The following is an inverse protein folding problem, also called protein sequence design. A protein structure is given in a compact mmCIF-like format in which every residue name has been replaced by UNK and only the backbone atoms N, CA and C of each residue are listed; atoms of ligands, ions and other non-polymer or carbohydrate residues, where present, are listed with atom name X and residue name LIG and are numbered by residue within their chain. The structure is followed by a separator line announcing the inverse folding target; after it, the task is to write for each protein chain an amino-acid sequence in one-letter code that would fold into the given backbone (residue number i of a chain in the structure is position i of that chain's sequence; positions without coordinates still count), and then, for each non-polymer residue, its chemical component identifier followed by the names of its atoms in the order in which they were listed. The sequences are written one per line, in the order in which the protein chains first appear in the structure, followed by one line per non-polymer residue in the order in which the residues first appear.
data_IF_819210638707
#
_entry.id   IF_819210638707
#
_cell.length_a   1.000
_cell.length_b   1.000
_cell.length_c   1.000
_cell.angle_alpha   90.00
_cell.angle_beta   90.00
_cell.angle_gamma   90.00
#
_symmetry.space_group_name_H-M   'P 1'
#
loop_
_entity.id
_entity.type
_entity.pdbx_description
1 polymer ?
#
# COMPACT_ATOMS: atom_id res chain seq x y z
N UNK A 1 -6.90 -12.15 -16.10
CA UNK A 1 -5.16 -13.48 -16.32
C UNK A 1 -4.17 -12.95 -16.56
N UNK A 2 -4.14 -11.71 -17.14
CA UNK A 2 -2.57 -11.14 -17.07
C UNK A 2 -2.27 -10.66 -15.84
N UNK A 3 -3.05 -10.40 -15.13
CA UNK A 3 -1.80 -9.75 -14.18
C UNK A 3 -1.53 -11.02 -12.83
N UNK A 4 -1.40 -11.92 -13.07
CA UNK A 4 -0.59 -12.92 -12.51
C UNK A 4 -0.29 -14.08 -13.11
N UNK A 5 0.36 -13.45 -14.75
CA UNK A 5 1.11 -14.32 -15.83
C UNK A 5 1.51 -13.44 -16.63
N UNK A 6 2.78 -13.12 -16.39
CA UNK A 6 3.77 -12.51 -17.50
C UNK A 6 3.68 -12.48 -18.89
N UNK A 7 3.78 -13.53 -19.25
CA UNK A 7 3.34 -14.16 -20.31
C UNK A 7 2.17 -14.92 -20.63
N UNK A 8 1.26 -14.09 -21.48
CA UNK A 8 -0.15 -14.58 -22.13
C UNK A 8 -0.08 -14.86 -23.50
N UNK A 9 -0.13 -16.22 -23.81
CA UNK A 9 -0.05 -16.63 -25.44
C UNK A 9 -1.68 -16.97 -26.07
N UNK A 10 -1.96 -16.68 -26.94
CA UNK A 10 -3.30 -16.77 -27.24
C UNK A 10 -3.16 -16.88 -28.85
N UNK A 11 -3.90 -17.82 -29.38
CA UNK A 11 -4.25 -17.92 -30.65
C UNK A 11 -4.97 -17.00 -31.47
N UNK A 12 -4.51 -16.81 -32.51
CA UNK A 12 -5.38 -15.29 -33.47
C UNK A 12 -6.63 -16.00 -34.25
N UNK A 13 -7.84 -15.34 -33.85
CA UNK A 13 -9.21 -15.52 -34.44
C UNK A 13 -9.58 -15.27 -36.03
N UNK A 14 -9.76 -15.69 -36.76
CA UNK A 14 -10.21 -15.10 -37.70
C UNK A 14 -12.06 -15.74 -37.82
N UNK A 15 -12.24 -14.70 -38.05
CA UNK A 15 -14.60 -15.38 -37.71
C UNK A 15 -14.45 -16.45 -36.99
N UNK A 16 -14.22 -16.46 -35.91
CA UNK A 16 -14.68 -17.16 -34.70
C UNK A 16 -13.60 -18.52 -34.93
N UNK A 17 -13.00 -18.79 -36.29
CA UNK A 17 -12.13 -19.80 -36.28
C UNK A 17 -10.97 -19.02 -35.78
N UNK A 18 -9.86 -20.52 -35.60
CA UNK A 18 -8.41 -20.20 -35.30
C UNK A 18 -7.80 -20.05 -36.99
N UNK A 19 -6.75 -18.60 -37.13
CA UNK A 19 -6.04 -18.41 -38.12
C UNK A 19 -5.04 -18.85 -38.45
N UNK A 20 -5.06 -20.23 -38.48
CA UNK A 20 -3.97 -21.45 -38.49
C UNK A 20 -3.69 -21.37 -37.51
N UNK A 21 -2.13 -21.37 -37.44
CA UNK A 21 -1.20 -22.02 -36.21
C UNK A 21 0.17 -20.27 -35.75
N UNK A 22 -0.86 -19.35 -36.03
CA UNK A 22 -0.79 -18.28 -35.51
C UNK A 22 -0.93 -17.72 -34.20
N UNK A 23 -0.04 -17.64 -33.66
CA UNK A 23 -0.41 -16.97 -31.96
C UNK A 23 -0.16 -15.57 -31.67
N UNK A 24 -0.40 -14.58 -30.71
CA UNK A 24 0.09 -13.33 -29.90
C UNK A 24 0.17 -13.98 -29.15
N UNK A 25 1.59 -13.52 -28.34
CA UNK A 25 2.08 -13.78 -27.07
C UNK A 25 2.72 -12.16 -26.35
N UNK A 26 2.04 -11.64 -25.49
CA UNK A 26 2.16 -10.86 -24.98
C UNK A 26 3.04 -11.55 -23.82
N UNK A 27 3.99 -10.28 -23.67
CA UNK A 27 4.84 -10.50 -22.34
C UNK A 27 5.29 -9.08 -21.66
N UNK A 28 4.71 -8.70 -20.86
CA UNK A 28 4.30 -7.38 -19.36
C UNK A 28 5.74 -8.08 -18.72
N UNK A 29 6.64 -6.86 -18.38
CA UNK A 29 7.51 -6.48 -17.50
C UNK A 29 7.60 -5.83 -16.37
N UNK A 30 7.20 -5.26 -15.04
CA UNK A 30 7.04 -4.33 -14.62
C UNK A 30 8.76 -3.65 -14.65
N UNK A 31 8.68 -2.99 -15.26
CA UNK A 31 9.71 -1.11 -14.88
C UNK A 31 9.87 -0.87 -12.99
N UNK A 32 10.61 -1.68 -12.71
CA UNK A 32 10.48 -2.09 -11.07
C UNK A 32 11.00 0.08 -10.48
N UNK A 33 9.59 0.37 -10.01
CA UNK A 33 10.08 1.47 -9.26
C UNK A 33 10.47 0.89 -7.99
N UNK A 34 12.17 0.49 -7.89
CA UNK A 34 12.63 0.16 -6.84
C UNK A 34 12.29 1.00 -5.51
N UNK A 35 10.84 1.23 -4.78
CA UNK A 35 10.70 1.44 -3.54
C UNK A 35 11.84 1.12 -2.19
N UNK A 36 13.09 -0.04 -2.92
CA UNK A 36 13.64 -0.22 -1.91
C UNK A 36 14.76 1.13 -1.24
N UNK A 37 14.78 0.99 -0.02
CA UNK A 37 15.35 1.83 0.72
C UNK A 37 16.63 1.42 1.31
N UNK A 38 17.90 1.97 2.01
CA UNK A 38 18.91 2.09 2.06
C UNK A 38 18.89 3.03 4.01
N UNK A 39 19.30 1.97 4.59
CA UNK A 39 19.57 2.63 6.00
C UNK A 39 21.12 2.81 5.73
N UNK A 40 21.12 4.09 5.97
CA UNK A 40 22.62 4.67 6.53
C UNK A 40 23.48 5.45 7.78
N UNK A 41 24.49 4.81 8.20
CA UNK A 41 24.96 5.46 9.35
C UNK A 41 26.26 5.74 9.11
N UNK A 42 26.26 7.56 9.32
CA UNK A 42 27.45 8.03 9.32
C UNK A 42 28.53 8.65 10.53
N UNK A 43 29.55 8.19 10.66
CA UNK A 43 30.70 9.00 11.93
C UNK A 43 31.76 9.83 10.86
N UNK A 44 32.44 11.25 11.75
CA UNK A 44 33.44 11.84 11.12
C UNK A 44 35.03 11.03 12.36
N UNK A 45 36.22 11.57 12.01
CA UNK A 45 36.64 11.91 12.75
C UNK A 45 37.84 13.16 12.51
N UNK A 46 38.44 13.87 13.68
CA UNK A 46 39.31 15.04 13.55
C UNK A 46 39.08 16.05 12.19
N UNK A 47 38.11 15.91 12.50
CA UNK A 47 37.50 17.57 11.67
C UNK A 47 38.03 18.51 11.99
N UNK A 48 38.60 19.48 10.96
CA UNK A 48 39.12 20.64 10.99
C UNK A 48 38.33 21.46 11.82
N UNK A 49 38.11 22.51 12.95
CA UNK A 49 37.81 23.38 13.56
C UNK A 49 37.74 24.35 13.21
N UNK A 50 36.09 25.32 12.64
CA UNK A 50 36.05 26.74 12.54
C UNK A 50 35.86 27.35 13.25
N UNK A 51 35.64 27.06 14.79
CA UNK A 51 35.36 27.97 16.14
C UNK A 51 36.06 28.51 16.44
N UNK A 52 36.53 29.61 17.04
CA UNK A 52 36.99 30.18 17.92
C UNK A 52 37.30 30.18 19.13
N UNK A 53 36.26 29.69 20.35
CA UNK A 53 36.00 29.57 21.03
C UNK A 53 35.33 28.59 21.81
N UNK A 54 34.49 27.43 20.95
CA UNK A 54 34.01 26.62 20.66
C UNK A 54 34.66 24.84 19.77
N UNK A 55 33.91 23.91 19.44
CA UNK A 55 34.44 23.51 18.69
C UNK A 55 33.26 23.21 17.64
N UNK A 56 33.52 22.85 16.11
CA UNK A 56 32.57 22.93 15.53
C UNK A 56 31.41 21.87 15.44
N UNK A 57 30.54 22.49 15.28
CA UNK A 57 28.91 21.94 14.97
C UNK A 57 28.56 21.05 14.12
N UNK A 58 28.84 20.05 13.50
CA UNK A 58 29.02 19.83 12.02
C UNK A 58 27.90 18.84 11.78
N UNK A 59 27.66 18.93 10.50
CA UNK A 59 26.31 18.21 9.80
C UNK A 59 26.88 17.62 8.58
N UNK A 60 26.42 16.71 8.21
CA UNK A 60 26.36 16.43 6.63
C UNK A 60 25.40 16.48 5.49
N UNK A 61 25.81 16.73 4.28
CA UNK A 61 24.88 17.13 3.06
C UNK A 61 25.05 15.73 2.24
N UNK A 62 24.06 15.42 1.74
CA UNK A 62 24.56 14.29 0.64
C UNK A 62 23.38 14.43 -0.59
N UNK A 63 24.49 14.75 -2.06
CA UNK A 63 23.98 15.16 -3.04
C UNK A 63 23.72 14.17 -4.02
N UNK A 64 22.75 13.77 -5.00
CA UNK A 64 23.28 13.00 -6.18
C UNK A 64 23.64 14.09 -7.07
N UNK A 65 24.32 13.86 -7.96
CA UNK A 65 24.83 14.63 -9.45
C UNK A 65 23.89 13.66 -10.47
N UNK A 66 23.11 14.70 -11.09
CA UNK A 66 22.39 14.25 -12.32
C UNK A 66 23.10 14.86 -13.33
N UNK A 67 22.53 13.88 -14.91
CA UNK A 67 23.15 13.84 -15.81
C UNK A 67 23.79 15.05 -16.65
N UNK A 68 22.80 16.66 -15.99
CA UNK A 68 22.46 17.79 -16.56
C UNK A 68 23.35 18.83 -15.76
N UNK A 69 24.67 18.02 -14.58
CA UNK A 69 25.19 18.21 -13.81
C UNK A 69 24.63 19.09 -12.68
N UNK A 70 23.32 19.04 -12.74
CA UNK A 70 22.92 19.58 -11.71
C UNK A 70 22.52 18.61 -10.24
N UNK A 71 22.19 19.24 -9.09
CA UNK A 71 22.83 18.79 -7.54
C UNK A 71 21.48 18.60 -6.96
N UNK A 72 20.80 17.18 -6.68
CA UNK A 72 19.34 17.18 -6.24
C UNK A 72 20.23 16.78 -4.59
N UNK A 73 19.73 17.37 -3.30
CA UNK A 73 20.00 17.19 -2.17
C UNK A 73 19.15 15.81 -2.02
N UNK A 74 19.95 14.96 -1.79
CA UNK A 74 19.30 13.61 -0.97
C UNK A 74 18.91 13.84 0.47
N UNK A 75 19.85 14.03 1.41
CA UNK A 75 20.13 14.02 2.97
C UNK A 75 20.75 15.12 3.03
N UNK A 76 20.40 15.59 4.71
CA UNK A 76 20.59 16.56 5.43
C UNK A 76 20.29 15.83 6.75
N UNK A 77 21.83 15.35 7.85
CA UNK A 77 22.01 15.00 8.73
C UNK A 77 21.44 15.85 10.13
N UNK A 78 21.53 15.51 11.26
CA UNK A 78 21.68 16.89 12.52
C UNK A 78 22.76 17.46 12.39
N UNK A 79 22.50 18.43 13.24
CA UNK A 79 23.87 19.32 13.63
C UNK A 79 24.47 18.59 15.02
N UNK A 80 25.55 18.07 15.24
CA UNK A 80 25.78 17.40 16.48
C UNK A 80 26.96 18.88 16.98
N UNK A 81 26.46 18.85 18.34
CA UNK A 81 27.22 20.36 18.41
C UNK A 81 28.34 19.45 19.41
N UNK A 82 29.25 20.78 19.21
CA UNK A 82 30.95 20.95 19.67
C UNK A 82 31.67 19.83 19.95
N UNK A 83 31.58 18.86 18.66
CA UNK A 83 32.11 17.95 17.87
C UNK A 83 32.43 17.45 17.04
N UNK A 84 34.37 17.67 16.71
CA UNK A 84 35.32 16.97 15.75
C UNK A 84 35.42 15.71 15.32
N UNK A 85 34.60 15.15 16.01
CA UNK A 85 34.16 13.32 15.91
C UNK A 85 32.73 12.88 16.26
N UNK A 86 31.79 13.47 15.06
CA UNK A 86 30.15 13.26 15.21
C UNK A 86 30.17 11.88 14.57
N UNK A 87 28.77 11.31 15.71
CA UNK A 87 28.18 10.53 15.02
C UNK A 87 26.66 10.66 14.65
N UNK A 88 26.12 10.77 13.30
CA UNK A 88 25.64 11.22 12.94
C UNK A 88 24.11 9.83 13.34
N UNK A 89 23.00 10.62 13.76
CA UNK A 89 21.64 9.51 13.71
C UNK A 89 21.48 8.65 12.26
N UNK A 90 21.31 7.15 12.52
CA UNK A 90 20.59 6.25 11.31
C UNK A 90 19.82 6.99 10.33
N UNK A 91 19.60 7.24 9.44
CA UNK A 91 18.19 7.62 8.63
C UNK A 91 17.78 6.54 7.09
N UNK A 92 17.07 6.89 6.67
CA UNK A 92 16.63 6.01 5.29
C UNK A 92 16.78 6.85 4.57
N UNK A 93 17.01 6.27 3.04
CA UNK A 93 16.62 7.24 1.72
C UNK A 93 16.50 6.40 0.71
N UNK A 94 15.10 6.37 0.12
CA UNK A 94 14.98 5.39 -1.79
C UNK A 94 16.24 5.77 -2.29
N UNK A 95 16.77 4.07 -2.73
CA UNK A 95 17.37 3.94 -3.62
C UNK A 95 17.43 4.86 -4.95
N UNK A 96 16.15 5.00 -5.30
CA UNK A 96 16.10 5.76 -6.33
C UNK A 96 16.42 7.40 -6.00
N UNK A 97 15.85 8.10 -4.94
CA UNK A 97 16.44 9.44 -4.71
C UNK A 97 17.80 9.38 -4.41
N UNK A 98 18.18 8.50 -3.91
CA UNK A 98 20.08 8.05 -3.85
C UNK A 98 21.01 8.17 -5.24
N UNK A 99 20.41 7.28 -5.94
CA UNK A 99 21.34 6.77 -7.01
C UNK A 99 20.61 6.55 -8.59
N UNK A 100 18.87 7.06 -8.96
CA UNK A 100 17.77 6.81 -9.73
C UNK A 100 19.05 5.56 -10.76
N UNK A 101 18.62 3.98 -9.38
CA UNK A 101 19.11 3.03 -10.47
C UNK A 101 20.63 2.69 -10.57
N UNK A 102 21.33 3.87 -10.77
CA UNK A 102 22.02 3.79 -11.44
C UNK A 102 23.45 3.75 -10.47
N UNK A 103 24.08 2.40 -9.98
CA UNK A 103 24.87 2.47 -8.81
C UNK A 103 26.10 2.79 -8.53
N UNK A 104 26.62 3.22 -9.52
CA UNK A 104 28.11 4.28 -10.11
C UNK A 104 27.53 5.72 -10.25
N UNK A 105 26.59 5.96 -10.18
CA UNK A 105 25.86 7.74 -10.01
C UNK A 105 26.60 8.22 -8.68
N UNK A 106 27.74 9.40 -9.42
CA UNK A 106 28.50 9.74 -8.15
C UNK A 106 27.55 10.60 -7.57
N UNK A 107 27.85 10.72 -6.02
CA UNK A 107 27.25 11.14 -4.95
C UNK A 107 28.64 12.82 -4.12
N UNK A 108 27.47 13.57 -4.18
CA UNK A 108 28.92 14.55 -3.36
C UNK A 108 27.69 14.64 -2.40
N UNK A 109 29.37 14.82 -1.07
CA UNK A 109 28.84 14.99 0.13
C UNK A 109 29.61 15.48 0.53
N UNK A 110 29.51 16.48 1.56
CA UNK A 110 29.76 17.85 1.82
C UNK A 110 29.30 17.95 3.57
N UNK A 111 30.40 18.31 4.32
CA UNK A 111 30.44 18.42 6.23
C UNK A 111 30.66 20.08 6.31
N UNK A 112 29.69 21.14 6.76
CA UNK A 112 29.41 22.15 7.37
C UNK A 112 29.56 22.12 8.44
N UNK A 113 30.00 23.08 8.82
CA UNK A 113 30.37 23.56 10.14
C UNK A 113 28.46 24.32 10.39
N UNK A 114 28.12 24.21 11.51
CA UNK A 114 26.61 25.13 11.45
C UNK A 114 26.77 26.39 12.46
N UNK A 115 26.29 27.07 12.16
CA UNK A 115 26.14 28.58 12.59
C UNK A 115 24.58 28.94 12.83
N UNK A 116 24.54 29.66 13.96
CA UNK A 116 23.55 30.49 14.37
C UNK A 116 23.03 31.87 13.10
N UNK A 117 23.64 32.06 12.83
CA UNK A 117 23.37 33.38 11.67
C UNK A 117 23.16 32.26 10.21
N UNK A 118 22.67 31.26 9.79
CA UNK A 118 22.72 30.41 8.48
C UNK A 118 23.93 30.45 7.38
N UNK A 119 25.00 30.94 7.80
CA UNK A 119 25.96 31.14 6.89
C UNK A 119 27.22 29.89 7.39
N UNK A 120 26.30 28.80 7.34
CA UNK A 120 27.71 27.97 7.84
C UNK A 120 28.96 27.45 6.89
N UNK A 121 29.83 27.28 8.15
CA UNK A 121 30.95 27.92 7.42
C UNK A 121 31.53 26.07 6.77
N UNK A 122 32.13 25.82 5.60
CA UNK A 122 32.67 25.03 4.82
C UNK A 122 33.69 24.13 5.27
N UNK A 123 33.65 22.64 6.09
CA UNK A 123 34.86 21.85 6.46
C UNK A 123 35.19 21.48 5.39
N UNK A 124 34.55 20.64 4.46
CA UNK A 124 35.59 19.38 3.54
C UNK A 124 34.22 19.14 2.47
N UNK A 125 34.58 18.46 1.49
CA UNK A 125 33.67 17.17 0.59
C UNK A 125 34.89 16.11 0.25
N UNK A 126 33.73 15.42 -0.31
CA UNK A 126 34.32 13.74 -0.59
C UNK A 126 33.35 13.82 -1.57
N UNK A 127 33.59 12.73 -2.58
CA UNK A 127 33.12 12.22 -3.47
C UNK A 127 32.53 10.83 -3.73
N UNK A 128 31.51 9.86 -3.65
CA UNK A 128 31.45 8.41 -3.52
C UNK A 128 30.32 7.97 -4.57
N UNK A 129 29.85 6.59 -4.33
CA UNK A 129 29.13 6.19 -5.42
C UNK A 129 27.93 5.04 -4.19
N UNK A 130 26.94 4.51 -4.75
CA UNK A 130 26.06 4.04 -4.14
C UNK A 130 26.82 2.44 -3.97
N UNK A 131 27.60 1.92 -5.39
CA UNK A 131 28.07 1.09 -5.21
C UNK A 131 29.45 0.87 -4.57
N UNK A 132 30.04 1.90 -4.52
CA UNK A 132 31.37 2.11 -2.92
C UNK A 132 30.89 1.79 -1.90
N UNK A 133 29.80 2.70 -1.58
CA UNK A 133 28.75 2.17 -0.16
C UNK A 133 28.84 0.38 0.39
N UNK A 134 28.14 -0.17 -0.67
CA UNK A 134 28.08 -0.95 -0.67
C UNK A 134 29.55 -2.36 0.12
N UNK A 135 30.51 -2.03 -0.15
CA UNK A 135 31.59 -2.33 0.34
C UNK A 135 31.12 -2.81 2.20
N UNK A 136 30.30 -1.72 2.42
CA UNK A 136 30.40 -1.91 3.68
C UNK A 136 29.06 -2.77 4.46
N UNK A 137 28.49 -3.35 3.04
CA UNK A 137 27.85 -4.60 3.24
C UNK A 137 28.07 -5.61 3.63
N UNK A 138 29.41 -5.70 2.47
CA UNK A 138 30.70 -6.89 2.84
C UNK A 138 31.51 -6.97 3.69
N UNK A 139 31.64 -6.15 5.03
CA UNK A 139 32.27 -5.96 6.06
C UNK A 139 33.62 -5.17 5.88
N UNK A 140 34.21 -4.46 4.37
CA UNK A 140 34.78 -3.43 3.96
C UNK A 140 34.43 -2.31 5.15
N UNK A 141 35.75 -1.78 5.63
CA UNK A 141 35.62 -0.07 6.00
C UNK A 141 35.65 0.47 4.71
N UNK A 142 34.56 1.27 4.86
CA UNK A 142 33.97 2.15 3.79
C UNK A 142 34.60 3.51 4.40
N UNK A 143 35.54 4.88 3.76
CA UNK A 143 35.83 6.02 4.32
C UNK A 143 36.71 6.61 3.62
N UNK A 144 35.95 8.27 3.66
CA UNK A 144 36.77 9.30 2.47
C UNK A 144 37.72 9.73 3.57
N UNK A 145 38.53 10.86 2.69
CA UNK A 145 38.98 11.46 3.23
C UNK A 145 38.12 13.17 3.07
N UNK A 146 37.81 14.15 4.00
CA UNK A 146 36.87 15.04 4.17
C UNK A 146 37.95 16.12 2.95
N UNK A 147 38.06 16.87 1.58
CA UNK A 147 39.10 17.62 1.31
C UNK A 147 38.32 19.27 1.37
N UNK A 148 38.62 19.83 1.62
CA UNK A 148 38.64 21.48 1.60
C UNK A 148 39.89 21.63 0.75
N UNK A 149 38.57 22.34 -0.47
CA UNK A 149 39.78 22.64 -1.60
C UNK A 149 40.39 23.87 -2.03
N UNK A 150 39.86 24.54 -0.93
CA UNK A 150 40.71 25.86 -0.37
C UNK A 150 42.02 25.99 0.67
N UNK A 151 41.79 24.90 1.38
CA UNK A 151 43.28 24.51 1.62
C UNK A 151 43.78 23.46 1.52
N UNK A 152 43.30 23.35 0.39
CA UNK A 152 44.20 21.83 -0.75
C UNK A 152 45.67 22.63 -1.38
N UNK A 153 44.71 24.03 -1.99
CA UNK A 153 45.31 24.90 -2.70
C UNK A 153 46.39 25.80 -1.86
N UNK A 154 46.03 26.15 -0.92
CA UNK A 154 46.95 27.14 0.02
C UNK A 154 47.99 26.82 0.81
N UNK A 155 47.62 25.40 1.61
CA UNK A 155 48.37 25.11 2.78
C UNK A 155 49.29 23.77 2.23
N UNK A 156 50.59 23.85 2.27
CA UNK A 156 51.76 23.29 2.26
C UNK A 156 51.35 21.65 2.15
N UNK A 157 51.60 21.41 3.36
CA UNK A 157 51.29 20.36 3.49
C UNK A 157 49.58 19.68 5.05
N UNK A 158 48.72 19.81 3.57
CA UNK A 158 47.14 20.12 3.92
C UNK A 158 46.93 18.45 3.32
N UNK A 159 46.45 17.46 4.42
CA UNK A 159 46.50 16.12 4.27
C UNK A 159 44.57 16.09 4.02
N UNK A 160 43.79 16.38 5.30
CA UNK A 160 42.66 16.48 5.06
C UNK A 160 42.27 17.18 6.25
N UNK A 161 40.92 17.28 5.80
CA UNK A 161 39.79 18.32 6.57
C UNK A 161 38.92 16.97 7.79
N UNK A 162 40.12 16.08 7.86
CA UNK A 162 38.55 14.86 8.52
C UNK A 162 38.84 13.94 7.64
N UNK A 163 38.46 12.67 8.71
CA UNK A 163 37.80 11.58 7.80
C UNK A 163 36.13 11.39 7.82
N UNK A 164 35.91 11.02 7.16
CA UNK A 164 34.16 10.66 7.27
C UNK A 164 34.01 9.07 7.23
N UNK A 165 33.86 8.25 7.71
CA UNK A 165 33.33 6.60 7.62
C UNK A 165 31.92 6.51 7.61
N UNK A 166 31.74 5.12 6.93
CA UNK A 166 30.16 4.89 6.38
C UNK A 166 30.16 3.71 7.81
N UNK A 167 29.25 3.78 8.74
CA UNK A 167 29.39 2.65 9.83
C UNK A 167 28.38 2.02 9.55
N UNK A 168 27.57 2.29 8.83
CA UNK A 168 25.95 1.22 8.34
C UNK A 168 25.61 1.39 7.06
N UNK A 169 25.80 0.48 5.85
CA UNK A 169 24.72 0.71 5.02
C UNK A 169 24.11 -0.82 4.92
N UNK A 170 23.00 -0.70 4.91
CA UNK A 170 21.68 -1.66 5.32
C UNK A 170 20.63 -1.24 3.93
N UNK A 171 20.75 -2.41 2.80
CA UNK A 171 19.55 -2.53 1.73
C UNK A 171 18.14 -2.99 2.61
N UNK A 172 17.19 -2.32 2.39
CA UNK A 172 15.73 -3.00 2.86
C UNK A 172 15.09 -3.15 1.61
N UNK A 173 14.86 -4.29 0.90
CA UNK A 173 13.97 -4.56 -0.17
C UNK A 173 12.54 -3.96 0.08
N UNK A 174 11.99 -3.32 -1.01
CA UNK A 174 10.14 -3.44 -0.79
C UNK A 174 9.56 -4.36 -1.63
N UNK A 175 8.82 -5.17 -1.40
CA UNK A 175 8.11 -5.93 -2.48
C UNK A 175 7.12 -5.12 -3.03
N UNK A 176 6.71 -5.07 -4.01
CA UNK A 176 5.12 -4.43 -5.03
C UNK A 176 4.31 -5.65 -4.70
N UNK A 177 2.70 -4.95 -4.65
CA UNK A 177 1.64 -5.57 -4.79
C UNK A 177 1.84 -6.67 -5.70
N UNK A 178 2.38 -6.52 -6.99
CA UNK A 178 2.34 -7.87 -7.73
C UNK A 178 3.74 -8.66 -7.54
N UNK A 179 4.56 -8.36 -6.54
CA UNK A 179 5.43 -9.35 -6.35
C UNK A 179 4.90 -10.53 -4.83
N UNK A 180 3.79 -10.20 -4.69
CA UNK A 180 3.01 -10.64 -3.59
C UNK A 180 1.92 -11.41 -4.38
N UNK A 181 1.32 -11.07 -5.21
CA UNK A 181 0.81 -11.81 -5.84
C UNK A 181 1.27 -13.04 -6.79
N UNK A 182 2.15 -12.47 -7.43
CA UNK A 182 3.06 -13.71 -8.21
C UNK A 182 4.23 -14.85 -7.24
N UNK A 183 3.97 -14.15 -5.70
CA UNK A 183 4.57 -14.73 -4.81
C UNK A 183 3.66 -15.91 -4.52
N UNK A 184 2.65 -15.89 -4.75
CA UNK A 184 2.04 -17.26 -4.00
C UNK A 184 0.54 -16.37 -3.18
N UNK A 185 0.62 -15.14 -2.89
CA UNK A 185 -0.67 -14.86 -2.52
C UNK A 185 -1.84 -14.80 -2.96
N UNK A 186 -2.50 -15.07 -2.31
CA UNK A 186 -4.22 -15.26 -2.78
C UNK A 186 -4.65 -13.90 -2.60
N UNK A 187 -5.73 -13.09 -2.91
CA UNK A 187 -6.72 -12.22 -2.57
C UNK A 187 -8.16 -12.69 -2.24
N UNK A 188 -8.47 -12.44 -0.98
CA UNK A 188 -9.93 -13.57 -0.41
C UNK A 188 -11.09 -12.47 -0.74
N UNK A 189 -11.66 -12.49 -1.24
CA UNK A 189 -12.85 -11.07 -1.40
C UNK A 189 -13.88 -11.40 -0.92
N UNK A 190 -14.67 -10.36 -0.15
CA UNK A 190 -15.77 -11.03 0.76
C UNK A 190 -16.54 -9.88 0.66
N UNK A 191 -17.90 -10.48 -0.08
CA UNK A 191 -18.66 -9.05 -0.25
C UNK A 191 -20.04 -9.22 0.73
N UNK A 192 -20.30 -7.56 0.93
CA UNK A 192 -21.12 -7.63 1.92
C UNK A 192 -22.51 -6.49 1.63
N UNK A 193 -23.82 -6.74 2.04
CA UNK A 193 -24.85 -5.67 1.30
C UNK A 193 -25.84 -5.76 2.18
N UNK A 194 -25.82 -4.02 2.41
CA UNK A 194 -27.20 -3.60 3.26
C UNK A 194 -28.11 -4.36 2.94
N UNK A 195 -28.21 -4.79 3.92
CA UNK A 195 -30.63 -5.09 3.73
C UNK A 195 -31.56 -4.27 4.62
N UNK A 196 -31.13 -3.11 4.92
CA UNK A 196 -31.30 -2.03 5.50
C UNK A 196 -32.61 -1.52 5.16
N UNK A 197 -33.71 -1.24 6.24
CA UNK A 197 -34.97 -0.75 5.46
C UNK A 197 -34.73 1.14 4.87
N UNK A 198 -33.79 1.61 5.27
CA UNK A 198 -33.74 2.76 4.94
C UNK A 198 -33.69 2.71 3.09
N UNK A 199 -33.45 1.60 2.36
CA UNK A 199 -32.96 0.93 1.19
C UNK A 199 -34.89 1.40 0.09
N UNK A 200 -35.85 1.00 1.80
CA UNK A 200 -37.04 1.24 1.05
C UNK A 200 -37.42 -0.31 0.26
N UNK A 201 -39.24 -0.48 0.69
CA UNK A 201 -39.44 -1.70 0.05
C UNK A 201 -38.78 -2.53 -1.27
N UNK A 202 -38.60 -3.17 -1.25
CA UNK A 202 -37.85 -3.99 -2.88
C UNK A 202 -38.81 -4.28 -4.18
N UNK A 203 -40.18 -3.70 -3.46
CA UNK A 203 -41.35 -4.16 -4.57
C UNK A 203 -41.56 -2.85 -5.01
N UNK A 204 -40.98 -1.97 -4.80
CA UNK A 204 -41.52 -0.41 -5.08
C UNK A 204 -40.57 0.15 -5.96
N UNK A 205 -40.59 0.93 -7.13
CA UNK A 205 -39.24 1.62 -8.17
C UNK A 205 -38.57 2.38 -7.35
N UNK A 206 -38.90 2.71 -6.43
CA UNK A 206 -38.12 3.50 -5.62
C UNK A 206 -37.42 3.49 -4.79
N UNK A 207 -37.30 1.93 -4.44
CA UNK A 207 -36.08 1.23 -3.73
C UNK A 207 -34.88 1.02 -4.01
N UNK A 208 -33.96 1.09 -3.72
CA UNK A 208 -32.30 1.11 -3.97
C UNK A 208 -32.36 -0.23 -4.04
N UNK A 209 -33.29 -1.37 -4.13
CA UNK A 209 -32.87 -2.65 -4.10
C UNK A 209 -34.21 -2.82 -5.20
N UNK A 210 -34.86 -2.21 -5.94
CA UNK A 210 -35.28 -2.49 -6.85
C UNK A 210 -35.11 -3.30 -7.85
N UNK A 211 -35.44 -4.50 -8.45
CA UNK A 211 -34.96 -5.51 -9.60
C UNK A 211 -35.80 -4.81 -10.57
N UNK A 212 -34.99 -3.90 -11.35
CA UNK A 212 -36.35 -3.55 -12.41
C UNK A 212 -35.43 -4.64 -13.87
N UNK A 213 -36.75 -5.07 -14.66
CA UNK A 213 -36.50 -5.46 -15.64
C UNK A 213 -34.66 -5.45 -16.65
N UNK A 214 -34.92 -4.12 -16.91
CA UNK A 214 -34.24 -4.30 -17.92
C UNK A 214 -32.68 -3.13 -17.32
N UNK A 215 -32.92 -2.77 -15.89
CA UNK A 215 -32.07 -1.80 -15.77
C UNK A 215 -31.27 -2.30 -14.27
N UNK A 216 -30.14 -2.54 -14.42
CA UNK A 216 -29.72 -2.98 -13.07
C UNK A 216 -29.55 -1.71 -11.67
N UNK A 217 -30.23 -2.32 -10.44
CA UNK A 217 -30.17 -0.85 -9.72
C UNK A 217 -28.33 -0.83 -9.11
N UNK A 218 -28.53 -0.18 -8.41
CA UNK A 218 -26.90 0.51 -7.68
C UNK A 218 -26.36 -0.37 -7.43
N UNK A 219 -26.70 -0.96 -6.25
CA UNK A 219 -25.88 -2.17 -5.38
C UNK A 219 -25.65 -3.54 -6.78
N UNK A 220 -26.26 -3.98 -7.59
CA UNK A 220 -25.63 -4.32 -8.74
C UNK A 220 -24.75 -3.88 -9.52
N UNK A 221 -24.68 -2.42 -10.08
CA UNK A 221 -23.89 -2.23 -10.66
C UNK A 221 -22.79 -1.75 -9.94
N UNK A 222 -22.71 -1.63 -8.77
CA UNK A 222 -21.41 -1.24 -8.03
C UNK A 222 -21.02 -3.22 -7.94
N UNK A 223 -22.19 -4.03 -6.92
CA UNK A 223 -21.07 -5.27 -7.01
C UNK A 223 -20.82 -5.95 -8.40
N UNK A 224 -21.25 -5.47 -9.82
CA UNK A 224 -20.43 -6.03 -10.83
C UNK A 224 -19.14 -5.53 -11.44
N UNK A 225 -19.41 -4.11 -11.26
CA UNK A 225 -18.28 -3.18 -11.50
C UNK A 225 -17.12 -3.37 -10.68
N UNK A 226 -17.13 -3.57 -9.48
CA UNK A 226 -15.34 -4.37 -8.35
C UNK A 226 -15.79 -5.37 -8.72
N UNK A 227 -16.29 -6.50 -8.22
CA UNK A 227 -16.23 -7.45 -8.38
C UNK A 227 -15.37 -8.29 -9.26
N UNK A 228 -16.02 -7.74 -11.04
CA UNK A 228 -15.37 -7.76 -12.21
C UNK A 228 -13.73 -7.92 -12.70
N UNK A 229 -13.58 -6.59 -11.80
CA UNK A 229 -11.96 -6.77 -11.12
C UNK A 229 -11.53 -7.70 -10.47
N UNK A 230 -11.69 -7.29 -9.03
CA UNK A 230 -11.19 -8.35 -8.25
C UNK A 230 -11.11 -9.90 -8.17
N UNK A 231 -11.91 -10.49 -8.87
CA UNK A 231 -12.41 -12.15 -9.54
C UNK A 231 -10.97 -12.50 -9.68
N UNK A 232 -10.21 -11.25 -10.60
CA UNK A 232 -9.04 -11.61 -11.68
C UNK A 232 -8.02 -11.81 -10.30
N UNK A 233 -7.94 -11.71 -9.18
CA UNK A 233 -7.04 -11.85 -8.38
C UNK A 233 -7.05 -13.31 -7.03
N UNK A 234 -8.51 -13.53 -7.31
CA UNK A 234 -8.81 -14.44 -6.49
C UNK A 234 -9.15 -15.37 -7.16
N UNK A 235 -7.91 -16.88 -6.67
CA UNK A 235 -7.73 -18.02 -7.62
C UNK A 235 -8.62 -18.62 -7.82
N UNK A 236 -9.07 -18.88 -6.65
CA UNK A 236 -10.69 -20.03 -6.60
C UNK A 236 -11.99 -19.74 -7.44
N UNK A 237 -12.32 -18.21 -7.12
CA UNK A 237 -13.24 -16.92 -7.47
C UNK A 237 -14.52 -17.66 -7.02
N UNK A 238 -14.06 -18.03 -5.54
CA UNK A 238 -15.64 -18.75 -4.49
C UNK A 238 -15.23 -17.42 -3.65
N UNK A 239 -16.39 -16.78 -3.70
CA UNK A 239 -16.63 -15.15 -2.92
C UNK A 239 -17.44 -15.64 -2.17
N UNK A 240 -17.44 -15.64 -0.19
CA UNK A 240 -17.95 -15.36 0.70
C UNK A 240 -19.16 -13.97 0.46
N UNK A 241 -20.57 -14.23 0.66
CA UNK A 241 -21.33 -13.15 0.39
C UNK A 241 -22.18 -13.14 1.38
N UNK A 242 -22.04 -11.87 2.25
CA UNK A 242 -23.07 -11.75 3.40
C UNK A 242 -24.11 -10.32 3.29
N UNK A 243 -24.66 -10.37 4.11
CA UNK A 243 -25.99 -9.31 4.30
C UNK A 243 -26.28 -9.21 5.54
N UNK A 244 -26.49 -7.44 6.24
CA UNK A 244 -26.49 -7.14 7.10
C UNK A 244 -27.90 -6.26 7.18
N UNK A 245 -28.58 -6.08 8.24
CA UNK A 245 -28.95 -5.05 8.80
C UNK A 245 -30.84 -5.59 8.35
N UNK A 246 -31.15 -6.86 8.32
CA UNK A 246 -32.23 -7.50 7.80
C UNK A 246 -32.81 -8.58 8.97
N UNK A 247 -34.21 -8.99 8.95
CA UNK A 247 -34.51 -10.00 9.96
C UNK A 247 -34.74 -11.05 8.89
N UNK A 248 -34.31 -12.73 8.86
CA UNK A 248 -33.94 -13.62 8.72
C UNK A 248 -34.65 -14.85 8.75
N UNK A 249 -35.06 -15.47 7.55
CA UNK A 249 -35.96 -16.83 7.96
C UNK A 249 -35.54 -17.71 8.30
N UNK A 250 -36.03 -18.75 9.06
CA UNK A 250 -37.06 -18.73 9.38
C UNK A 250 -37.74 -17.87 10.57
N UNK A 251 -37.12 -17.81 11.76
CA UNK A 251 -37.24 -16.56 12.61
C UNK A 251 -37.63 -15.80 12.48
N UNK A 252 -37.13 -14.88 12.06
CA UNK A 252 -37.03 -13.37 11.48
C UNK A 252 -36.29 -12.61 13.05
N UNK A 253 -35.42 -13.29 12.85
CA UNK A 253 -34.38 -12.78 14.27
C UNK A 253 -33.58 -11.21 13.12
N UNK A 254 -33.02 -10.48 13.58
CA UNK A 254 -32.14 -9.47 12.97
C UNK A 254 -31.33 -9.67 12.53
N UNK A 255 -29.88 -9.91 12.10
CA UNK A 255 -28.85 -10.47 11.44
C UNK A 255 -28.11 -9.00 10.70
N UNK A 256 -26.69 -9.26 10.80
CA UNK A 256 -25.77 -7.77 10.58
C UNK A 256 -24.55 -8.72 9.88
N UNK A 257 -24.50 -9.92 9.92
CA UNK A 257 -23.92 -11.01 8.98
C UNK A 257 -24.15 -12.45 8.66
N UNK A 258 -25.14 -12.45 7.67
CA UNK A 258 -25.86 -13.47 7.51
C UNK A 258 -25.32 -13.94 6.25
N UNK A 259 -25.53 -15.18 5.60
CA UNK A 259 -24.51 -15.78 4.70
C UNK A 259 -25.69 -15.45 3.36
N UNK A 260 -25.99 -14.36 2.73
CA UNK A 260 -27.10 -14.34 1.38
C UNK A 260 -27.29 -15.58 0.61
N UNK A 261 -26.48 -16.51 0.62
CA UNK A 261 -26.89 -18.08 -0.59
C UNK A 261 -27.72 -18.80 0.95
N UNK A 262 -27.95 -18.36 1.88
CA UNK A 262 -28.70 -19.00 3.31
C UNK A 262 -28.22 -20.27 3.96
N UNK A 263 -26.86 -20.47 3.38
CA UNK A 263 -26.22 -21.56 3.98
C UNK A 263 -25.05 -20.75 4.74
N UNK A 264 -24.96 -21.08 5.71
CA UNK A 264 -24.05 -20.53 7.20
C UNK A 264 -23.00 -21.35 6.89
N UNK A 265 -22.67 -22.19 6.67
CA UNK A 265 -21.78 -22.89 6.88
C UNK A 265 -20.72 -23.21 5.77
N UNK A 266 -21.12 -22.56 4.83
CA UNK A 266 -20.87 -22.45 3.35
C UNK A 266 -21.13 -20.94 2.97
N UNK A 267 -20.53 -19.92 3.00
CA UNK A 267 -21.27 -18.69 2.27
C UNK A 267 -20.69 -18.19 0.99
N UNK A 268 -19.92 -19.26 0.56
CA UNK A 268 -19.03 -18.87 -0.90
C UNK A 268 -20.32 -19.07 -1.99
N UNK A 269 -20.20 -17.93 -3.10
CA UNK A 269 -20.68 -18.05 -4.32
C UNK A 269 -20.21 -18.15 -5.42
N UNK A 270 -19.90 -19.38 -6.38
CA UNK A 270 -19.22 -19.15 -7.47
C UNK A 270 -19.24 -18.08 -8.54
N UNK A 271 -17.73 -17.22 -8.35
CA UNK A 271 -18.03 -15.78 -9.27
C UNK A 271 -19.44 -14.77 -8.73
N UNK A 272 -18.80 -14.03 -9.62
CA UNK A 272 -19.63 -12.89 -9.03
C UNK A 272 -21.18 -12.85 -9.84
N UNK A 273 -21.01 -13.26 -10.56
CA UNK A 273 -22.49 -13.91 -10.85
C UNK A 273 -23.22 -14.99 -9.80
N UNK A 274 -22.49 -15.48 -9.15
CA UNK A 274 -23.20 -16.36 -8.20
C UNK A 274 -23.45 -15.61 -7.17
N UNK A 275 -23.03 -14.50 -6.93
CA UNK A 275 -22.95 -13.65 -5.87
C UNK A 275 -24.49 -12.71 -6.27
N UNK A 276 -24.21 -12.27 -7.40
CA UNK A 276 -25.59 -11.61 -8.25
C UNK A 276 -26.69 -12.25 -7.91
N UNK A 277 -26.75 -14.03 -8.10
CA UNK A 277 -28.07 -15.13 -8.66
C UNK A 277 -28.12 -14.77 -6.52
N UNK A 278 -27.32 -15.40 -5.85
CA UNK A 278 -27.89 -15.26 -4.50
C UNK A 278 -28.66 -13.88 -3.69
N UNK A 279 -27.98 -12.81 -4.43
CA UNK A 279 -28.63 -11.08 -4.05
C UNK A 279 -30.09 -11.57 -4.45
N UNK A 280 -30.43 -11.68 -5.23
CA UNK A 280 -31.76 -11.69 -6.02
C UNK A 280 -32.07 -12.73 -5.56
N UNK A 281 -31.59 -13.85 -5.76
CA UNK A 281 -32.63 -14.88 -4.66
C UNK A 281 -33.03 -14.87 -3.10
N UNK A 282 -32.13 -14.44 -2.52
CA UNK A 282 -32.27 -13.95 -1.32
C UNK A 282 -33.19 -12.38 -0.82
N UNK A 283 -33.17 -11.25 -1.46
CA UNK A 283 -33.81 -9.91 -1.28
C UNK A 283 -35.54 -10.18 -1.12
N UNK A 284 -36.21 -11.02 -1.92
CA UNK A 284 -37.41 -11.20 -1.96
C UNK A 284 -38.08 -12.04 -0.50
N UNK A 285 -36.97 -12.87 0.14
CA UNK A 285 -37.41 -13.74 1.68
C UNK A 285 -37.06 -12.70 2.91
N UNK A 286 -36.78 -12.01 2.54
CA UNK A 286 -36.25 -10.89 4.07
C UNK A 286 -36.98 -9.99 4.26
N UNK A 287 -36.86 -9.62 5.40
CA UNK A 287 -37.94 -8.21 6.16
C UNK A 287 -36.76 -6.98 6.42
N UNK A 288 -36.35 -6.13 5.28
CA UNK A 288 -35.57 -5.20 5.35
C UNK A 288 -35.47 -4.67 6.80
N UNK A 289 -34.80 -4.58 7.87
CA UNK A 289 -35.25 -3.75 9.27
C UNK A 289 -33.40 -2.70 8.98
N UNK A 290 -33.06 -2.59 10.62
CA UNK A 290 -32.05 -2.18 11.08
C UNK A 290 -31.76 -2.70 12.28
N UNK A 291 -30.88 -2.09 12.78
CA UNK A 291 -30.28 -0.65 12.25
C UNK A 291 -29.16 -1.19 11.29
N UNK A 292 -28.68 -0.01 10.94
CA UNK A 292 -27.35 -0.21 10.35
C UNK A 292 -25.61 -0.30 10.27
N UNK A 293 -25.90 -1.90 11.35
CA UNK A 293 -24.61 -1.65 11.93
C UNK A 293 -23.45 -2.79 11.09
N UNK A 294 -22.69 -2.34 10.78
CA UNK A 294 -21.43 -2.98 9.81
C UNK A 294 -19.90 -3.64 10.72
N UNK A 295 -19.86 -3.43 12.08
CA UNK A 295 -18.73 -3.84 12.77
C UNK A 295 -19.18 -5.55 12.93
N UNK A 296 -20.02 -5.84 12.94
CA UNK A 296 -20.02 -7.37 12.92
C UNK A 296 -19.61 -8.23 12.03
N UNK A 297 -19.94 -7.08 10.50
CA UNK A 297 -18.88 -8.16 9.09
C UNK A 297 -17.91 -8.04 9.26
N UNK A 298 -17.28 -6.89 9.80
CA UNK A 298 -15.96 -6.41 9.68
C UNK A 298 -15.10 -7.41 10.86
N UNK A 299 -15.55 -7.35 12.21
CA UNK A 299 -15.29 -8.47 13.14
C UNK A 299 -15.28 -9.77 12.41
N UNK A 300 -16.33 -10.43 11.67
CA UNK A 300 -16.42 -11.57 10.83
C UNK A 300 -15.02 -11.90 9.88
N UNK A 301 -14.43 -11.21 8.98
CA UNK A 301 -13.41 -11.07 8.37
C UNK A 301 -12.59 -10.99 8.85
N UNK A 302 -12.31 -10.04 10.03
CA UNK A 302 -11.08 -9.82 10.71
C UNK A 302 -10.83 -11.26 11.11
N UNK A 303 -11.44 -11.78 11.46
CA UNK A 303 -11.48 -13.28 12.22
C UNK A 303 -10.41 -14.09 11.72
N UNK A 304 -11.01 -14.47 10.55
CA UNK A 304 -10.46 -14.90 9.24
C UNK A 304 -9.07 -14.65 8.69
N UNK A 305 -8.67 -13.01 8.50
CA UNK A 305 -7.42 -12.36 8.87
C UNK A 305 -6.35 -13.00 9.89
N UNK A 306 -6.97 -12.68 10.85
CA UNK A 306 -6.37 -13.19 12.52
C UNK A 306 -5.75 -14.60 12.30
N UNK A 307 -6.30 -15.58 11.89
CA UNK A 307 -5.93 -16.55 11.70
C UNK A 307 -4.41 -16.50 10.65
N UNK A 308 -4.94 -16.04 9.65
CA UNK A 308 -3.51 -16.03 8.57
C UNK A 308 -1.89 -15.17 9.32
N UNK A 309 -2.16 -14.38 10.62
CA UNK A 309 -1.27 -13.73 11.43
C UNK A 309 -0.36 -14.87 12.02
N UNK A 310 -0.79 -16.34 11.95
CA UNK A 310 -0.41 -17.18 12.53
C UNK A 310 1.02 -18.06 11.95
N UNK A 311 0.00 -17.95 10.54
CA UNK A 311 1.33 -18.77 9.35
C UNK A 311 2.61 -18.01 9.38
N UNK A 312 2.86 -16.56 9.50
CA UNK A 312 3.77 -16.04 9.00
C UNK A 312 4.57 -15.46 7.83
N UNK A 313 3.34 -16.16 6.59
CA UNK A 313 3.55 -16.07 5.27
C UNK A 313 2.90 -14.97 4.84
N UNK A 314 2.79 -14.50 3.99
CA UNK A 314 2.03 -13.92 2.77
C UNK A 314 1.25 -15.26 1.99
N UNK A 315 0.43 -15.58 2.48
CA UNK A 315 -0.85 -16.57 1.58
C UNK A 315 -1.95 -15.93 1.35
N UNK A 316 -2.49 -15.10 2.22
CA UNK A 316 -3.85 -14.52 2.32
C UNK A 316 -4.22 -13.27 2.32
N UNK A 317 -4.26 -12.49 1.82
CA UNK A 317 -5.18 -10.73 2.34
C UNK A 317 -6.39 -10.90 1.93
N UNK A 318 -7.19 -10.31 2.70
CA UNK A 318 -8.61 -10.27 3.08
C UNK A 318 -9.36 -8.83 2.05
N UNK A 319 -10.12 -8.88 1.50
CA UNK A 319 -10.83 -7.58 1.26
C UNK A 319 -12.27 -7.93 1.10
N UNK A 320 -12.73 -7.15 2.37
CA UNK A 320 -14.04 -6.99 2.85
C UNK A 320 -14.96 -5.52 1.96
N UNK A 321 -15.68 -5.74 0.66
CA UNK A 321 -15.97 -4.88 -0.04
C UNK A 321 -17.85 -4.73 1.20
N UNK A 322 -18.04 -3.73 1.43
CA UNK A 322 -19.20 -3.12 1.75
C UNK A 322 -20.20 -2.39 1.20
N UNK A 323 -21.46 -2.65 0.78
CA UNK A 323 -22.47 -1.68 0.09
C UNK A 323 -23.20 -1.38 0.67
N UNK A 324 -23.58 -0.32 1.00
CA UNK A 324 -24.73 0.54 1.90
C UNK A 324 -25.18 1.64 1.54
N UNK A 325 -26.23 2.24 1.81
CA UNK A 325 -26.86 3.37 1.47
C UNK A 325 -27.20 4.69 2.04
N UNK A 326 -26.24 4.39 3.58
CA UNK A 326 -25.13 6.00 3.57
C UNK A 326 -25.32 6.31 5.39
N UNK A 327 -25.49 5.27 6.35
CA UNK A 327 -25.57 5.76 7.58
C UNK A 327 -25.35 4.59 8.53
N UNK A 328 -24.60 4.77 9.28
CA UNK A 328 -23.66 3.60 9.82
C UNK A 328 -24.58 3.81 11.42
N UNK A 329 -24.63 3.15 12.24
CA UNK A 329 -25.43 3.24 13.82
C UNK A 329 -24.36 3.26 14.69
N UNK A 330 -23.67 2.03 14.37
CA UNK A 330 -22.80 1.45 15.31
C UNK A 330 -21.53 2.13 15.14
N UNK A 331 -21.56 3.47 15.08
CA UNK A 331 -20.09 4.14 14.49
C UNK A 331 -18.79 3.69 15.53
N UNK A 332 -19.11 3.96 16.87
CA UNK A 332 -18.11 3.49 17.86
C UNK A 332 -17.44 1.88 17.56
N UNK A 333 -18.50 1.28 17.77
CA UNK A 333 -17.80 -0.64 17.48
C UNK A 333 -17.56 -0.49 15.83
N UNK A 334 -17.75 0.07 15.32
CA UNK A 334 -16.70 0.22 14.00
C UNK A 334 -15.59 0.25 13.56
N UNK A 335 -14.97 1.76 14.37
CA UNK A 335 -14.53 2.64 14.74
C UNK A 335 -12.92 1.24 15.46
N UNK A 336 -13.62 0.65 16.47
CA UNK A 336 -12.74 -0.21 17.19
C UNK A 336 -12.91 -2.00 16.64
N UNK A 337 -13.40 -1.82 15.50
CA UNK A 337 -13.28 -2.58 14.50
C UNK A 337 -12.31 -2.38 13.74
N UNK A 338 -12.21 -1.13 12.79
CA UNK A 338 -11.16 -1.00 11.89
C UNK A 338 -10.15 -1.01 12.66
N UNK A 339 -9.66 -0.23 13.79
CA UNK A 339 -8.33 -0.21 14.37
C UNK A 339 -8.20 -1.24 14.79
N UNK A 340 -8.58 -2.30 15.17
CA UNK A 340 -8.40 -3.86 15.41
C UNK A 340 -7.74 -4.65 14.17
N UNK A 341 -8.90 -4.64 12.74
CA UNK A 341 -8.71 -4.76 11.63
C UNK A 341 -7.08 -4.06 11.03
N UNK A 342 -6.64 -3.18 11.20
CA UNK A 342 -5.36 -2.46 11.02
C UNK A 342 -4.42 -3.10 11.43
N UNK A 343 -4.16 -4.33 12.29
CA UNK A 343 -3.07 -5.04 12.71
C UNK A 343 -3.18 -6.41 11.78
N UNK A 344 -3.96 -6.74 11.42
CA UNK A 344 -4.48 -7.92 10.40
C UNK A 344 -3.68 -7.98 8.67
N UNK A 345 -4.28 -8.92 8.28
CA UNK A 345 -3.88 -8.83 6.53
C UNK A 345 -4.95 -8.47 5.89
N UNK A 346 -5.87 -7.24 5.93
CA UNK A 346 -7.08 -7.02 5.45
C UNK A 346 -7.34 -5.06 5.39
N UNK A 347 -8.34 -5.43 4.05
CA UNK A 347 -8.84 -4.12 3.89
C UNK A 347 -10.48 -3.68 3.91
N UNK A 348 -10.88 -2.93 4.31
CA UNK A 348 -12.31 -2.57 4.16
C UNK A 348 -12.56 -1.73 3.15
N UNK A 349 -13.82 -1.95 1.92
CA UNK A 349 -13.56 -0.77 1.13
C UNK A 349 -15.41 -0.77 1.14
N UNK A 350 -15.62 0.17 1.03
CA UNK A 350 -16.91 1.16 1.44
C UNK A 350 -17.68 1.55 0.22
N UNK A 351 -18.78 1.48 -0.43
CA UNK A 351 -18.98 1.78 -1.61
C UNK A 351 -20.52 2.40 -1.32
N UNK A 352 -21.16 3.60 -1.42
CA UNK A 352 -21.98 4.55 -0.70
C UNK A 352 -22.83 4.54 -2.16
N UNK A 353 -24.36 4.07 -1.87
CA UNK A 353 -25.12 3.96 -2.97
C UNK A 353 -26.29 4.70 -2.46
N UNK A 354 -26.79 5.31 -3.37
CA UNK A 354 -28.14 6.76 -3.23
C UNK A 354 -27.51 7.53 -3.05
N UNK A 355 -28.15 8.57 -2.42
CA UNK A 355 -28.29 9.51 -2.12
C UNK A 355 -28.09 10.71 -0.72
N UNK A 356 -27.84 9.54 0.42
CA UNK A 356 -27.82 9.71 1.69
C UNK A 356 -26.18 10.70 2.09
N UNK A 357 -26.59 11.21 3.47
CA UNK A 357 -25.23 12.06 3.66
C UNK A 357 -24.21 10.90 4.25
N UNK A 358 -22.99 10.69 3.16
CA UNK A 358 -21.70 9.87 3.45
C UNK A 358 -20.86 10.47 4.34
N UNK A 359 -21.05 11.75 5.09
CA UNK A 359 -20.07 12.11 6.30
C UNK A 359 -19.10 11.15 7.08
N UNK A 360 -20.02 10.36 7.51
CA UNK A 360 -19.63 9.45 8.49
C UNK A 360 -18.75 8.00 7.72
N UNK A 361 -18.57 8.15 6.22
CA UNK A 361 -17.86 6.95 5.71
C UNK A 361 -16.31 7.75 5.52
N UNK A 362 -16.68 9.30 4.73
CA UNK A 362 -15.91 10.31 4.69
C UNK A 362 -14.22 10.56 5.67
N UNK A 363 -15.05 10.05 7.55
CA UNK A 363 -14.20 9.90 8.42
C UNK A 363 -13.71 9.02 8.61
N UNK A 364 -14.24 7.79 8.14
CA UNK A 364 -13.63 6.30 8.08
C UNK A 364 -12.35 6.10 7.27
N UNK A 365 -12.80 6.71 6.06
CA UNK A 365 -11.42 6.53 4.92
C UNK A 365 -10.14 7.35 5.11
N UNK A 366 -10.15 7.79 6.39
CA UNK A 366 -8.70 8.00 6.79
C UNK A 366 -7.65 9.56 6.11
N UNK A 367 -7.96 9.74 4.78
CA UNK A 367 -7.50 10.80 4.06
C UNK A 367 -7.66 12.13 4.98
N UNK A 368 -8.48 12.53 5.75
CA UNK A 368 -8.82 13.83 6.43
C UNK A 368 -8.40 13.61 7.91
N UNK A 369 -7.44 12.76 8.33
CA UNK A 369 -7.15 12.86 9.45
C UNK A 369 -6.67 11.47 10.29
N UNK A 370 -6.20 10.92 11.19
CA UNK A 370 -5.90 9.39 12.24
C UNK A 370 -7.16 9.49 12.68
N UNK A 371 -7.75 8.18 11.91
CA UNK A 371 -8.91 7.47 12.59
C UNK A 371 -8.43 6.65 14.07
N UNK A 372 -9.16 7.01 15.00
CA UNK A 372 -9.07 6.30 16.48
C UNK A 372 -10.42 5.77 16.80
N UNK A 373 -10.18 4.86 17.76
CA UNK A 373 -11.31 4.06 18.52
C UNK A 373 -11.68 5.11 19.68
N UNK A 374 -13.19 4.72 20.03
CA UNK A 374 -13.48 5.42 20.98
C UNK A 374 -12.57 5.78 22.39
N UNK A 375 -11.10 4.75 22.80
CA UNK A 375 -10.37 4.88 23.34
C UNK A 375 -9.32 5.50 22.97
N UNK A 376 -9.37 6.00 22.28
CA UNK A 376 -8.11 6.98 21.79
C UNK A 376 -6.98 6.70 20.93
N UNK A 377 -6.81 5.49 20.37
CA UNK A 377 -6.11 4.49 19.77
C UNK A 377 -6.47 4.70 18.74
N UNK A 378 -4.72 5.25 18.01
CA UNK A 378 -5.21 5.23 16.83
C UNK A 378 -5.26 4.29 15.69
N UNK A 379 -5.81 4.12 14.10
CA UNK A 379 -5.31 2.90 13.69
C UNK A 379 -3.51 2.88 12.86
N UNK A 380 -3.49 1.49 13.16
CA UNK A 380 -1.80 1.39 12.99
C UNK A 380 -1.15 1.83 11.08
N UNK A 381 -2.48 1.71 10.59
CA UNK A 381 -2.09 1.63 8.87
C UNK A 381 -3.55 2.30 8.26
N UNK A 382 -3.67 2.94 6.91
CA UNK A 382 -4.67 2.86 6.80
C UNK A 382 -5.42 2.12 5.88
N UNK A 383 -6.69 1.30 6.18
CA UNK A 383 -7.29 0.27 5.74
C UNK A 383 -8.47 0.15 4.93
N UNK A 384 -9.48 1.45 5.17
CA UNK A 384 -10.59 1.81 4.67
C UNK A 384 -10.42 2.42 3.26
N UNK A 385 -11.10 2.16 1.91
CA UNK A 385 -11.85 3.39 1.23
C UNK A 385 -12.90 3.24 0.93
N UNK A 386 -13.04 4.60 0.92
CA UNK A 386 -15.27 5.01 0.62
C UNK A 386 -14.85 5.85 -0.29
N UNK A 387 -15.97 5.13 -1.72
CA UNK A 387 -16.45 5.65 -2.94
C UNK A 387 -17.88 5.65 -3.33
N UNK A 388 -18.31 6.81 -3.12
CA UNK A 388 -19.84 7.09 -3.32
C UNK A 388 -19.96 7.01 -4.75
N UNK A 389 -20.79 5.95 -4.62
CA UNK A 389 -21.46 5.61 -6.05
C UNK A 389 -21.84 6.46 -7.25
N UNK A 390 -22.62 7.08 -6.10
CA UNK A 390 -23.21 8.46 -7.72
C UNK A 390 -22.13 9.45 -7.71
N UNK A 391 -21.10 9.69 -8.09
CA UNK A 391 -19.68 10.02 -8.58
C UNK A 391 -19.47 8.95 -9.99
N UNK A 392 -19.86 8.21 -10.26
CA UNK A 392 -19.94 7.51 -11.57
C UNK A 392 -20.84 6.63 -12.18
N UNK A 393 -22.23 7.35 -11.91
CA UNK A 393 -23.37 6.97 -12.60
C UNK A 393 -23.15 6.74 -14.28
N UNK A 394 -22.64 7.83 -14.36
CA UNK A 394 -22.51 7.92 -15.68
C UNK A 394 -21.25 7.56 -16.75
N UNK A 395 -19.94 7.37 -15.13
CA UNK A 395 -18.85 6.22 -15.98
C UNK A 395 -18.89 5.06 -16.08
N UNK A 396 -17.49 4.65 -16.85
CA UNK A 396 -17.66 2.86 -17.24
C UNK A 396 -17.51 2.48 -15.70
N UNK A 397 -17.57 1.29 -16.06
CA UNK A 397 -17.39 0.27 -14.86
C UNK A 397 -15.95 0.46 -14.21
N UNK A 398 -15.04 0.14 -15.46
CA UNK A 398 -13.27 0.17 -15.18
C UNK A 398 -12.98 1.60 -14.41
N UNK A 399 -13.71 2.65 -14.01
CA UNK A 399 -13.72 4.05 -13.33
C UNK A 399 -14.02 4.24 -11.61
N UNK A 400 -14.94 3.42 -11.74
CA UNK A 400 -15.47 3.19 -10.65
C UNK A 400 -14.68 2.02 -9.79
N UNK A 401 -14.42 1.29 -10.19
CA UNK A 401 -13.50 -0.29 -10.06
C UNK A 401 -11.67 0.55 -9.74
N UNK A 402 -11.64 1.19 -10.44
CA UNK A 402 -10.34 1.87 -10.74
C UNK A 402 -10.30 2.78 -9.62
N UNK A 403 -11.18 3.78 -8.94
CA UNK A 403 -11.69 4.18 -7.52
C UNK A 403 -11.19 3.23 -6.13
N UNK A 404 -12.25 2.31 -6.39
CA UNK A 404 -12.34 1.21 -5.48
C UNK A 404 -10.92 0.39 -5.14
N UNK A 405 -10.21 0.14 -6.05
CA UNK A 405 -9.15 -0.64 -5.31
C UNK A 405 -7.49 0.36 -5.87
N UNK A 406 -8.20 2.02 -5.96
CA UNK A 406 -6.74 2.56 -5.85
C UNK A 406 -5.49 2.43 -4.75
N UNK A 407 -6.01 1.94 -4.00
CA UNK A 407 -5.10 1.95 -2.19
C UNK A 407 -5.40 0.38 -2.01
N UNK A 408 -5.70 -0.33 -2.40
CA UNK A 408 -5.57 -1.86 -1.79
C UNK A 408 -4.21 -2.25 -2.06
N UNK A 409 -3.61 -2.08 -3.32
CA UNK A 409 -2.20 -2.96 -3.55
C UNK A 409 -1.00 -2.26 -2.64
N UNK A 410 -1.35 -0.81 -2.02
CA UNK A 410 -0.37 0.10 -1.04
C UNK A 410 -0.79 -0.35 0.47
N UNK A 411 -2.11 -0.75 0.57
CA UNK A 411 -2.39 -1.61 1.66
C UNK A 411 -2.07 -2.33 2.08
N UNK A 412 -1.77 -3.86 0.81
CA UNK A 412 -1.02 -4.45 1.18
C UNK A 412 0.30 -4.30 1.29
N UNK A 413 0.54 -3.78 0.49
CA UNK A 413 2.45 -3.50 0.60
C UNK A 413 3.06 -3.21 1.57
N UNK A 414 2.13 -2.02 2.20
CA UNK A 414 2.38 -1.62 3.66
C UNK A 414 2.08 -2.66 5.05
N UNK A 415 0.83 -3.80 4.74
CA UNK A 415 0.74 -4.72 5.76
C UNK A 415 2.42 -5.72 5.93
N UNK A 416 2.50 -6.37 4.65
CA UNK A 416 3.67 -7.15 4.55
C UNK A 416 4.99 -6.63 4.64
N UNK A 417 5.46 -5.45 4.18
CA UNK A 417 6.78 -5.00 4.43
C UNK A 417 6.98 -4.19 5.74
N UNK A 418 5.66 -3.95 6.36
CA UNK A 418 6.03 -3.47 7.67
C UNK A 418 5.73 -4.00 8.52
N UNK A 419 5.68 -6.01 8.41
CA UNK A 419 5.77 -6.62 9.24
C UNK A 419 7.18 -7.56 8.40
N UNK A 420 7.95 -7.17 7.23
CA UNK A 420 9.21 -8.11 7.15
C UNK A 420 8.67 -9.17 6.78
N UNK A 421 7.37 -9.41 6.14
CA UNK A 421 7.17 -10.58 5.48
C UNK A 421 7.44 -10.47 3.95
N UNK A 422 7.71 -11.34 3.45
CA UNK A 422 8.07 -11.81 2.01
C UNK A 422 7.50 -12.61 1.47
N UNK A 423 7.32 -12.51 0.09
CA UNK A 423 6.63 -12.93 -0.98
C UNK A 423 7.29 -14.29 -0.53
N UNK A 424 6.41 -15.75 -0.89
CA UNK A 424 6.88 -17.48 -0.71
C UNK A 424 7.65 -17.40 -1.98
N UNK A 425 7.29 -17.46 -3.36
CA UNK A 425 8.06 -17.77 -4.67
C UNK A 425 8.88 -16.82 -5.20
N UNK A 426 9.95 -16.55 -5.25
CA UNK A 426 11.03 -15.54 -5.89
C UNK A 426 12.27 -16.48 -6.19
N UNK A 427 12.25 -17.84 -6.48
CA UNK A 427 13.33 -18.67 -7.08
C UNK A 427 12.87 -18.66 -8.61
N UNK A 428 11.94 -18.38 -9.89
CA UNK A 428 12.48 -18.18 -11.04
C UNK A 428 12.31 -16.46 -11.31
N UNK A 429 11.80 -15.39 -10.03
CA UNK A 429 12.19 -14.33 -10.41
C UNK A 429 13.45 -13.48 -10.54
N UNK A 430 13.88 -13.65 -8.92
CA UNK A 430 15.46 -13.17 -8.64
C UNK A 430 16.28 -13.27 -9.51
N UNK A 431 16.09 -14.13 -10.57
CA UNK A 431 17.38 -14.35 -11.38
C UNK A 431 17.25 -13.71 -12.75
N UNK A 432 15.54 -12.84 -12.79
CA UNK A 432 15.48 -11.93 -13.85
C UNK A 432 15.90 -10.44 -13.46
N UNK A 433 15.88 -10.45 -11.89
CA UNK A 433 16.42 -9.07 -11.13
C UNK A 433 17.43 -9.04 -11.43
N UNK A 434 18.28 -8.82 -12.17
CA UNK A 434 19.56 -8.24 -13.14
C UNK A 434 19.16 -6.80 -12.75
N UNK A 435 19.66 -6.10 -11.61
CA UNK A 435 19.77 -4.64 -11.48
C UNK A 435 20.18 -4.80 -13.26
N UNK A 436 19.17 -3.62 -13.47
CA UNK A 436 19.64 -3.50 -15.05
C UNK A 436 20.85 -2.31 -14.91
N UNK A 437 21.95 -2.54 -15.41
CA UNK A 437 23.35 -1.91 -16.10
C UNK A 437 23.14 -0.46 -15.58
#
# INVERSE_FOLDING_TARGET
QIVSQRKLSKSLLKHGNTAGKSSITVIAEELSGNDDYVELSFSARKLDDKDFFSKSDPFLEIFRMNDDATQQLVHRTEVVMNNLNPAWKTFKVSVNSLCSGDQDRRLKCIVWDWDSNGKHDFIGEFSSTFKEMRGAMEGRQVQWECINPKYKAKKKNYKNSGIVILNQCKIHKMHSFLDYIMGGCQIQFTVAIDFTASNGDPRNSCSLHYIHPYQPNEYLKALVAVGEICQDYDSDKMFPAFGFGARIPPEYKVSHDFAINFNEDNPECAGIQGVVEAYQSCLPKLQLYGPTNIAPIIQKVAKSASEETNTKEASQYFILLILTDGVITDMADTREAIVHASHLPMSVIIVGVGNADFSDMQMLDGDDGILRSPKGEPVLRDIVQFVPFRNFKHASPAALAKSVLAEVPNQVVDYYNGKGIKPKCMSEYESSRTLAP
#
